data_IF_668663667943
#
_entry.id   IF_668663667943
#
_cell.length_a   1.000
_cell.length_b   1.000
_cell.length_c   1.000
_cell.angle_alpha   90.00
_cell.angle_beta   90.00
_cell.angle_gamma   90.00
#
_symmetry.space_group_name_H-M   'P 1'
#
loop_
_entity.id
_entity.type
_entity.pdbx_description
1 polymer ?
#
# COMPACT_ATOMS: atom_id res chain seq x y z
N UNK A 1 -26.62 -29.60 46.86
CA UNK A 1 -26.31 -28.25 45.91
C UNK A 1 -25.02 -28.06 45.27
N UNK A 2 -24.62 -28.12 44.42
CA UNK A 2 -23.08 -28.28 44.18
C UNK A 2 -23.34 -27.43 43.19
N UNK A 3 -22.01 -25.85 43.19
CA UNK A 3 -22.08 -24.76 42.66
C UNK A 3 -21.15 -25.33 41.66
N UNK A 4 -21.10 -24.82 40.48
CA UNK A 4 -20.25 -25.09 39.24
C UNK A 4 -19.74 -23.63 38.99
N UNK A 5 -18.43 -23.40 39.45
CA UNK A 5 -17.62 -22.03 38.97
C UNK A 5 -17.35 -22.63 37.72
N UNK A 6 -18.26 -21.60 36.89
CA UNK A 6 -17.63 -21.33 35.37
C UNK A 6 -16.01 -20.14 35.75
N UNK A 7 -14.88 -21.08 34.89
CA UNK A 7 -13.94 -20.38 35.16
C UNK A 7 -13.73 -19.69 33.28
N UNK A 8 -14.10 -18.32 33.50
CA UNK A 8 -14.34 -17.54 32.62
C UNK A 8 -12.64 -17.25 31.80
N UNK A 9 -12.20 -18.81 31.22
CA UNK A 9 -11.15 -18.17 30.33
C UNK A 9 -11.21 -16.38 29.35
N UNK A 10 -10.30 -15.79 29.92
CA UNK A 10 -10.12 -14.55 29.33
C UNK A 10 -9.27 -14.62 27.97
N UNK A 11 -10.17 -14.69 27.28
CA UNK A 11 -8.79 -14.96 25.24
C UNK A 11 -8.27 -13.32 25.85
N UNK A 12 -6.98 -13.15 25.92
CA UNK A 12 -6.40 -12.26 25.73
C UNK A 12 -6.10 -11.93 24.53
N UNK A 13 -6.51 -11.38 23.49
CA UNK A 13 -6.31 -11.27 22.33
C UNK A 13 -5.00 -10.36 22.25
N UNK A 14 -4.25 -10.66 21.79
CA UNK A 14 -2.58 -10.50 21.87
C UNK A 14 -2.58 -9.03 21.01
N UNK A 15 -2.05 -7.72 21.04
CA UNK A 15 -2.31 -6.43 20.65
C UNK A 15 -1.57 -6.69 19.35
N UNK A 16 -1.98 -5.95 18.81
CA UNK A 16 -2.02 -5.72 17.38
C UNK A 16 -0.68 -5.36 17.02
N UNK A 17 0.48 -5.02 17.17
CA UNK A 17 1.76 -4.90 17.04
C UNK A 17 2.86 -6.08 17.20
N UNK A 18 1.98 -7.18 18.34
CA UNK A 18 2.70 -8.09 18.90
C UNK A 18 2.77 -9.47 17.31
N UNK A 19 2.66 -9.16 16.33
CA UNK A 19 2.09 -9.82 15.44
C UNK A 19 3.08 -9.45 14.09
N UNK A 20 3.50 -7.93 14.36
CA UNK A 20 4.89 -7.26 13.47
C UNK A 20 5.98 -7.53 13.64
N UNK A 21 6.83 -8.67 13.30
CA UNK A 21 7.88 -8.58 13.61
C UNK A 21 9.12 -7.30 13.26
N UNK A 22 9.83 -7.30 13.42
CA UNK A 22 11.04 -6.61 12.87
C UNK A 22 11.81 -7.47 12.33
N UNK A 23 11.88 -7.15 10.79
CA UNK A 23 13.38 -8.02 10.20
C UNK A 23 13.61 -7.59 9.22
N UNK A 24 14.85 -7.84 8.51
CA UNK A 24 15.23 -7.30 7.48
C UNK A 24 15.99 -8.30 6.47
N UNK A 25 15.60 -8.68 5.32
CA UNK A 25 16.03 -9.89 4.61
C UNK A 25 16.29 -9.41 3.32
N UNK A 26 17.40 -10.08 2.95
CA UNK A 26 18.00 -9.78 1.35
C UNK A 26 17.47 -10.62 0.33
N UNK A 27 17.57 -10.82 -1.33
CA UNK A 27 17.28 -11.63 -1.86
C UNK A 27 18.34 -10.73 -3.47
N UNK A 28 19.36 -11.48 -3.71
CA UNK A 28 20.11 -10.53 -4.87
C UNK A 28 20.10 -9.27 -4.49
N UNK A 29 19.78 -8.59 -4.90
CA UNK A 29 19.86 -6.65 -5.25
C UNK A 29 18.74 -6.45 -4.28
N UNK A 30 17.77 -7.44 -3.81
CA UNK A 30 16.62 -6.82 -3.13
C UNK A 30 16.49 -6.49 -1.76
N UNK A 31 16.61 -6.16 -1.04
CA UNK A 31 16.26 -5.50 0.40
C UNK A 31 14.66 -5.80 0.81
N UNK A 32 14.44 -6.60 1.52
CA UNK A 32 13.05 -6.80 2.39
C UNK A 32 12.73 -6.29 3.50
N UNK A 33 12.09 -4.88 4.48
CA UNK A 33 12.41 -4.62 5.65
C UNK A 33 10.68 -4.48 6.02
N UNK A 34 10.91 -5.35 7.26
CA UNK A 34 9.49 -5.61 7.90
C UNK A 34 9.49 -4.78 9.21
N UNK A 35 8.29 -3.76 9.46
CA UNK A 35 8.70 -3.49 10.96
C UNK A 35 7.07 -2.82 11.27
N UNK A 36 6.93 -2.39 12.47
CA UNK A 36 5.69 -2.15 12.61
C UNK A 36 6.17 0.10 12.84
N UNK A 37 5.13 0.19 12.01
CA UNK A 37 4.88 1.92 12.15
C UNK A 37 4.08 2.25 12.99
N UNK A 38 4.82 2.90 14.08
CA UNK A 38 3.96 3.72 15.04
C UNK A 38 2.89 4.60 14.61
N UNK A 39 3.78 5.57 13.77
CA UNK A 39 2.60 6.93 12.87
C UNK A 39 1.72 6.66 12.20
N UNK A 40 1.41 5.31 11.61
CA UNK A 40 -0.14 4.81 11.24
C UNK A 40 -0.32 3.76 11.92
N UNK A 41 0.05 3.02 13.02
CA UNK A 41 0.18 2.01 13.87
C UNK A 41 -0.94 1.15 12.48
N UNK A 42 0.62 0.24 12.06
CA UNK A 42 0.29 -0.41 10.82
C UNK A 42 1.70 -1.22 10.39
N UNK A 43 1.19 -2.57 10.31
CA UNK A 43 2.54 -3.52 9.74
C UNK A 43 2.73 -2.81 8.60
N UNK A 44 4.52 -2.72 7.46
CA UNK A 44 4.14 -2.57 6.81
C UNK A 44 5.86 -3.36 6.47
N UNK A 45 5.70 -3.15 4.94
CA UNK A 45 7.04 -3.80 4.36
C UNK A 45 7.32 -3.01 3.45
N UNK A 46 8.90 -2.28 3.23
CA UNK A 46 9.42 -1.29 2.57
C UNK A 46 10.56 -2.15 1.67
N UNK A 47 10.73 -2.55 0.51
CA UNK A 47 11.05 -3.51 -0.70
C UNK A 47 11.56 -2.34 -0.98
N UNK A 48 13.13 -2.48 -1.30
CA UNK A 48 13.67 -1.62 -1.91
C UNK A 48 15.12 -2.47 -2.88
N UNK A 49 16.00 -1.79 -3.78
CA UNK A 49 17.04 -2.10 -3.82
C UNK A 49 18.64 -1.85 -3.40
N UNK A 50 19.47 -2.60 -3.05
CA UNK A 50 20.63 -2.33 -2.13
C UNK A 50 21.66 -1.48 -2.57
N UNK A 51 21.69 -2.14 -3.84
CA UNK A 51 22.77 -1.57 -4.37
C UNK A 51 22.64 -0.14 -5.44
N UNK A 52 22.54 1.43 -5.33
CA UNK A 52 22.09 1.99 -5.90
C UNK A 52 23.19 3.16 -6.08
N UNK A 53 24.07 3.02 -6.73
CA UNK A 53 25.71 3.78 -7.29
C UNK A 53 25.06 5.08 -7.81
N UNK A 54 24.03 5.53 -8.30
CA UNK A 54 23.16 6.60 -8.21
C UNK A 54 22.24 7.16 -8.15
N UNK A 55 22.07 6.71 -6.85
CA UNK A 55 20.38 6.80 -5.62
C UNK A 55 19.47 7.45 -6.96
N UNK A 56 19.35 6.61 -7.99
CA UNK A 56 18.10 6.28 -8.87
C UNK A 56 17.62 5.30 -9.02
N UNK A 57 16.32 5.30 -7.81
CA UNK A 57 15.89 4.25 -7.95
C UNK A 57 14.32 3.89 -7.57
N UNK A 58 13.43 2.88 -7.64
CA UNK A 58 12.39 2.63 -6.94
C UNK A 58 12.12 1.78 -6.29
N UNK A 59 11.22 2.07 -4.96
CA UNK A 59 11.29 1.29 -3.95
C UNK A 59 9.70 0.93 -3.74
N UNK A 60 9.13 0.33 -2.97
CA UNK A 60 7.88 0.07 -2.60
C UNK A 60 7.44 -0.18 -0.85
N UNK A 61 7.22 0.63 -0.51
CA UNK A 61 6.20 0.49 0.70
C UNK A 61 4.47 0.16 0.60
N UNK A 62 4.30 -1.03 1.25
CA UNK A 62 3.11 -1.76 1.74
C UNK A 62 2.71 -1.80 3.09
N UNK A 63 1.62 -1.92 3.72
CA UNK A 63 1.03 -1.38 5.00
C UNK A 63 0.30 -2.42 5.03
N UNK A 64 -0.40 -2.58 6.34
CA UNK A 64 -1.63 -3.45 6.82
C UNK A 64 -2.86 -2.24 6.62
N UNK A 65 -3.04 -1.00 6.62
CA UNK A 65 -3.87 -0.19 5.71
C UNK A 65 -4.40 -0.15 4.21
N UNK A 66 -3.76 -1.02 3.90
CA UNK A 66 -3.43 -1.32 2.20
C UNK A 66 -3.23 -0.46 1.90
N UNK A 67 -2.24 0.82 2.31
CA UNK A 67 -1.62 1.51 1.40
C UNK A 67 -0.41 0.79 0.71
N UNK A 68 -0.24 1.33 -0.78
CA UNK A 68 0.83 1.01 -1.27
C UNK A 68 1.17 2.26 -2.21
N UNK A 69 2.40 2.52 -1.82
CA UNK A 69 3.59 3.80 -1.87
C UNK A 69 4.13 3.23 -3.26
N UNK A 70 4.80 3.95 -4.35
CA UNK A 70 5.95 3.36 -5.09
C UNK A 70 6.25 4.94 -4.79
N UNK A 71 7.66 4.75 -4.22
CA UNK A 71 8.73 5.97 -4.01
C UNK A 71 9.89 5.83 -5.25
N UNK A 72 9.91 6.93 -5.93
CA UNK A 72 10.98 7.55 -6.85
C UNK A 72 12.22 8.09 -6.39
N UNK A 73 13.13 7.27 -6.44
CA UNK A 73 14.06 8.50 -6.03
C UNK A 73 15.34 8.99 -6.98
N UNK A 74 14.99 10.01 -7.64
CA UNK A 74 15.42 10.97 -8.76
C UNK A 74 17.40 11.25 -8.73
N UNK A 75 18.13 10.74 -8.12
CA UNK A 75 19.22 10.82 -7.54
C UNK A 75 19.78 11.53 -6.18
N UNK A 76 21.14 11.61 -6.27
CA UNK A 76 21.40 12.58 -4.95
C UNK A 76 20.63 13.59 -4.48
N UNK A 77 20.05 13.95 -3.62
CA UNK A 77 20.11 15.05 -2.67
C UNK A 77 18.52 15.23 -2.00
N UNK A 78 17.80 16.41 -1.78
CA UNK A 78 16.85 16.38 -0.71
C UNK A 78 15.89 15.72 -0.91
N UNK A 79 14.76 15.18 -0.01
CA UNK A 79 14.08 14.31 -0.27
C UNK A 79 13.12 15.21 -1.15
N UNK A 80 12.88 16.54 -0.74
CA UNK A 80 12.27 17.75 -1.13
C UNK A 80 12.15 18.11 -2.57
N UNK A 81 12.94 17.79 -3.66
CA UNK A 81 13.33 17.69 -4.70
C UNK A 81 13.93 16.62 -5.37
N UNK A 82 14.25 15.31 -4.92
CA UNK A 82 14.89 14.11 -5.40
C UNK A 82 13.67 12.82 -4.91
N UNK A 83 12.53 12.90 -4.00
CA UNK A 83 12.24 11.62 -3.95
C UNK A 83 10.58 11.93 -4.02
N UNK A 84 9.87 11.02 -5.29
CA UNK A 84 8.72 11.34 -5.35
C UNK A 84 7.94 10.07 -4.63
N UNK A 85 6.20 10.51 -4.59
CA UNK A 85 5.89 9.47 -3.92
C UNK A 85 4.24 9.21 -4.98
N UNK A 86 3.85 8.50 -5.43
CA UNK A 86 2.77 8.12 -5.83
C UNK A 86 2.48 6.90 -5.05
N UNK A 87 0.84 7.39 -4.76
CA UNK A 87 0.22 6.61 -3.30
C UNK A 87 -0.64 6.42 -3.68
N UNK A 88 -0.99 5.06 -3.35
CA UNK A 88 -2.58 4.32 -3.43
C UNK A 88 -3.24 3.64 -2.38
N UNK A 89 -4.52 3.69 -2.05
CA UNK A 89 -5.53 2.76 -1.01
C UNK A 89 -5.86 1.45 -2.15
N UNK A 90 -5.12 -0.26 -1.46
CA UNK A 90 -5.81 -1.18 -2.66
C UNK A 90 -6.96 -1.73 -1.05
N UNK A 91 -8.18 -1.99 -1.93
CA UNK A 91 -9.32 -2.34 -0.58
C UNK A 91 -9.88 -3.70 -1.74
N UNK A 92 -10.53 -4.56 -0.85
CA UNK A 92 -10.99 -4.43 0.29
C UNK A 92 -9.72 -5.39 0.59
N UNK A 93 -9.54 -4.98 2.68
CA UNK A 93 -8.83 -5.90 3.48
C UNK A 93 -8.55 -6.94 3.61
N UNK A 94 -8.25 -8.06 2.61
CA UNK A 94 -8.78 -9.79 2.99
C UNK A 94 -7.73 -10.35 4.17
N UNK A 95 -6.02 -9.81 4.23
CA UNK A 95 -4.89 -10.19 5.27
C UNK A 95 -4.69 -8.63 5.95
N UNK A 96 -4.78 -9.68 7.35
CA UNK A 96 -4.21 -8.84 8.41
C UNK A 96 -3.00 -7.98 8.12
N UNK A 97 -1.96 -8.44 7.75
CA UNK A 97 -0.51 -7.73 7.30
C UNK A 97 0.17 -8.23 5.61
N UNK A 98 0.54 -7.79 4.85
CA UNK A 98 1.15 -7.93 4.43
C UNK A 98 2.24 -8.47 4.54
N UNK A 99 2.37 -9.60 3.54
CA UNK A 99 3.64 -10.72 3.47
C UNK A 99 3.93 -10.75 2.42
N UNK A 100 5.73 -11.76 2.05
CA UNK A 100 6.05 -11.34 1.50
C UNK A 100 7.42 -12.99 1.13
N UNK A 101 7.31 -13.46 0.10
CA UNK A 101 8.07 -14.89 0.02
C UNK A 101 9.10 -14.94 -1.30
N UNK A 102 10.67 -15.21 -0.91
CA UNK A 102 11.47 -15.39 -1.69
C UNK A 102 11.19 -16.72 -2.51
N UNK A 103 11.33 -16.45 -3.71
CA UNK A 103 11.16 -17.41 -4.12
C UNK A 103 12.55 -18.27 -4.92
N UNK A 104 12.46 -19.28 -5.72
CA UNK A 104 13.72 -20.01 -5.93
C UNK A 104 15.02 -19.52 -7.04
N UNK A 105 14.08 -18.66 -7.71
CA UNK A 105 14.64 -18.27 -8.63
C UNK A 105 15.46 -16.58 -8.48
N UNK A 106 15.01 -16.46 -7.22
CA UNK A 106 15.17 -15.03 -6.20
C UNK A 106 14.17 -13.60 -6.61
N UNK A 107 13.70 -13.89 -7.39
CA UNK A 107 12.12 -13.18 -7.46
C UNK A 107 11.84 -12.98 -5.37
N UNK A 108 10.96 -11.97 -5.35
CA UNK A 108 10.55 -11.35 -4.33
C UNK A 108 8.53 -11.35 -4.63
N UNK A 109 7.89 -12.00 -4.06
CA UNK A 109 6.39 -12.06 -4.33
C UNK A 109 6.23 -11.53 -3.26
N UNK A 110 5.25 -10.42 -3.03
CA UNK A 110 4.41 -9.73 -1.74
C UNK A 110 3.70 -9.71 -2.11
N UNK A 111 2.52 -10.13 -1.07
CA UNK A 111 0.99 -10.44 -0.86
C UNK A 111 0.74 -9.31 -0.49
N UNK A 112 0.28 -8.30 -0.92
CA UNK A 112 -0.82 -7.12 -0.32
C UNK A 112 -1.83 -7.90 0.41
N UNK A 113 -2.46 -6.62 1.61
CA UNK A 113 -3.58 -6.97 2.15
C UNK A 113 -4.58 -6.98 1.60
N UNK A 114 -4.89 -6.51 0.21
CA UNK A 114 -5.86 -7.37 -0.37
C UNK A 114 -6.06 -8.59 -0.96
N UNK A 115 -4.87 -9.09 -0.70
CA UNK A 115 -4.82 -10.83 -1.38
C UNK A 115 -3.85 -10.31 -2.60
N UNK A 116 -3.79 -9.12 -3.33
CA UNK A 116 -3.10 -9.03 -4.93
C UNK A 116 -1.62 -9.34 -4.13
N UNK A 117 -0.79 -10.33 -5.31
CA UNK A 117 0.32 -10.32 -5.35
C UNK A 117 1.04 -9.59 -6.12
N UNK A 118 2.26 -9.07 -5.81
CA UNK A 118 3.24 -8.04 -6.64
C UNK A 118 4.52 -8.65 -7.06
N UNK A 119 4.71 -9.52 -8.05
CA UNK A 119 5.84 -10.02 -7.95
C UNK A 119 7.39 -9.00 -8.57
N UNK A 120 8.48 -9.01 -7.87
CA UNK A 120 9.57 -8.02 -8.47
C UNK A 120 10.82 -9.05 -8.51
N UNK A 121 11.21 -8.80 -9.72
CA UNK A 121 12.49 -9.71 -10.37
C UNK A 121 13.90 -9.27 -9.63
N UNK A 122 14.19 -10.49 -9.12
CA UNK A 122 15.55 -10.76 -8.18
C UNK A 122 16.82 -9.76 -9.04
N UNK A 123 16.82 -9.91 -10.22
CA UNK A 123 18.07 -9.77 -11.12
C UNK A 123 18.20 -8.00 -11.17
N UNK A 124 16.94 -7.21 -11.74
CA UNK A 124 16.87 -5.93 -11.95
C UNK A 124 16.28 -5.03 -11.61
N UNK A 125 15.56 -5.72 -10.22
CA UNK A 125 14.11 -4.79 -9.51
C UNK A 125 12.84 -4.07 -9.94
N UNK A 126 12.87 -5.47 -11.30
CA UNK A 126 11.54 -4.93 -12.47
C UNK A 126 10.83 -5.60 -11.85
N UNK A 127 9.50 -4.83 -11.78
CA UNK A 127 7.95 -5.64 -11.24
C UNK A 127 7.54 -6.20 -12.75
N UNK A 128 7.32 -7.47 -12.06
CA UNK A 128 6.60 -8.31 -13.70
C UNK A 128 5.42 -8.68 -13.55
N UNK A 129 4.61 -8.69 -12.35
CA UNK A 129 3.25 -8.94 -12.32
C UNK A 129 2.71 -8.15 -11.30
N UNK A 130 1.75 -7.91 -10.99
CA UNK A 130 0.42 -7.84 -10.46
C UNK A 130 -0.78 -8.92 -10.39
N UNK A 131 -1.28 -10.02 -9.39
CA UNK A 131 -1.79 -10.59 -10.01
C UNK A 131 -3.30 -10.63 -8.84
N UNK A 132 -4.04 -11.06 -8.89
CA UNK A 132 -5.26 -10.70 -10.11
C UNK A 132 -5.03 -8.82 -10.65
N UNK A 133 -4.36 -8.64 -11.66
CA UNK A 133 -4.34 -7.48 -12.41
C UNK A 133 -3.41 -7.46 -12.93
N UNK A 134 -2.74 -6.31 -13.46
CA UNK A 134 -1.99 -5.86 -14.54
C UNK A 134 -1.65 -4.47 -13.46
N UNK A 135 -0.16 -4.71 -14.66
CA UNK A 135 1.09 -3.39 -13.96
C UNK A 135 1.48 -2.52 -15.18
N UNK A 136 1.52 -1.61 -15.19
CA UNK A 136 2.47 -0.60 -16.36
C UNK A 136 3.85 0.02 -15.52
N UNK A 137 4.64 -0.11 -15.85
CA UNK A 137 6.29 0.39 -14.66
C UNK A 137 6.52 1.18 -16.05
N UNK A 138 6.61 2.65 -16.39
CA UNK A 138 7.16 2.96 -17.16
C UNK A 138 8.53 3.58 -16.92
N UNK A 139 9.57 3.87 -17.41
CA UNK A 139 11.04 4.67 -16.75
C UNK A 139 11.17 5.48 -16.03
N UNK A 140 11.97 5.69 -15.11
CA UNK A 140 12.33 6.20 -14.05
C UNK A 140 12.09 8.20 -14.31
N UNK A 141 11.30 8.88 -14.24
CA UNK A 141 11.29 10.10 -15.28
C UNK A 141 10.68 10.91 -13.91
N UNK A 142 10.97 12.83 -14.10
CA UNK A 142 10.14 13.38 -13.36
C UNK A 142 8.47 13.54 -14.15
N UNK A 143 8.82 13.48 -14.79
CA UNK A 143 7.71 14.27 -16.03
C UNK A 143 6.18 13.17 -15.79
N UNK A 144 6.47 11.32 -15.64
CA UNK A 144 5.58 10.62 -15.60
C UNK A 144 4.92 9.87 -14.77
N UNK A 145 4.44 10.97 -13.93
CA UNK A 145 3.71 10.99 -12.47
C UNK A 145 3.78 9.85 -11.88
N UNK A 146 5.29 9.03 -11.33
CA UNK A 146 5.35 7.79 -10.90
C UNK A 146 6.23 7.00 -11.92
N UNK A 147 5.21 6.83 -12.90
CA UNK A 147 5.40 6.30 -13.86
C UNK A 147 5.30 4.87 -13.82
N UNK A 148 3.87 4.47 -12.96
CA UNK A 148 3.50 3.17 -12.16
C UNK A 148 1.90 3.17 -12.13
N UNK A 149 1.10 2.16 -12.77
CA UNK A 149 0.25 2.42 -13.29
C UNK A 149 -0.45 1.09 -12.65
N UNK A 150 -1.56 0.68 -12.26
CA UNK A 150 -2.13 -0.67 -12.07
C UNK A 150 -3.52 -0.26 -12.50
N UNK A 151 -4.34 -2.09 -12.63
CA UNK A 151 -5.55 -2.30 -13.15
C UNK A 151 -5.89 -3.39 -12.82
N UNK A 152 -6.45 -3.27 -11.11
CA UNK A 152 -6.39 -4.52 -10.88
C UNK A 152 -8.51 -5.52 -11.31
N UNK A 153 -8.02 -6.37 -11.03
CA UNK A 153 -9.23 -7.61 -11.80
C UNK A 153 -9.99 -7.69 -10.68
N UNK A 154 -10.06 -7.88 -9.44
CA UNK A 154 -11.02 -7.60 -8.30
C UNK A 154 -10.48 -6.26 -7.71
N UNK A 155 -11.71 -6.35 -6.22
CA UNK A 155 -12.07 -4.95 -5.36
C UNK A 155 -11.78 -3.53 -6.37
N UNK A 156 -11.24 -2.91 -5.37
CA UNK A 156 -11.34 -1.27 -6.03
C UNK A 156 -10.03 -0.39 -5.27
N UNK A 157 -9.66 0.60 -5.56
CA UNK A 157 -8.53 1.22 -5.42
C UNK A 157 -9.10 2.99 -4.92
N UNK A 158 -8.23 3.95 -4.63
CA UNK A 158 -7.79 4.86 -4.49
C UNK A 158 -6.58 5.22 -5.41
N UNK A 159 -6.40 5.95 -6.00
CA UNK A 159 -5.18 6.57 -6.73
C UNK A 159 -5.09 7.90 -5.88
N UNK A 160 -4.35 8.18 -4.79
CA UNK A 160 -3.58 9.30 -4.35
C UNK A 160 -3.05 10.31 -5.40
N UNK A 161 -2.45 10.05 -6.90
CA UNK A 161 -1.73 11.09 -7.66
C UNK A 161 -0.22 10.14 -7.09
N UNK A 162 0.68 11.31 -7.81
CA UNK A 162 2.28 11.51 -7.71
C UNK A 162 2.56 13.11 -7.18
N UNK A 163 3.14 12.96 -6.54
CA UNK A 163 3.97 14.27 -5.96
C UNK A 163 5.31 14.21 -5.68
N UNK A 164 6.32 15.13 -6.23
CA UNK A 164 7.43 15.44 -5.39
C UNK A 164 7.92 15.94 -3.71
N UNK A 165 8.31 15.19 -3.11
CA UNK A 165 9.06 15.94 -1.63
C UNK A 165 8.45 15.19 -0.71
N UNK A 166 7.21 14.81 -1.16
CA UNK A 166 5.66 14.76 0.34
C UNK A 166 4.65 13.71 -0.29
N UNK A 167 4.66 12.99 0.30
CA UNK A 167 3.49 11.92 0.06
C UNK A 167 2.00 12.86 -0.70
N UNK A 168 1.35 12.38 -1.73
CA UNK A 168 -0.03 13.63 -2.33
C UNK A 168 -1.13 13.43 -1.04
N UNK A 169 -0.69 12.10 -0.34
CA UNK A 169 -2.35 11.92 0.51
C UNK A 169 -2.03 12.72 1.95
N UNK A 170 -0.92 13.28 2.14
CA UNK A 170 -0.76 14.48 3.63
C UNK A 170 -1.74 15.48 3.19
N UNK A 171 -2.21 16.02 1.70
CA UNK A 171 -2.80 17.13 1.54
C UNK A 171 -4.36 16.86 1.90
N UNK A 172 -5.20 17.32 2.92
CA UNK A 172 -6.42 17.26 2.70
C UNK A 172 -7.41 17.30 2.16
N UNK A 173 -7.25 18.42 1.26
CA UNK A 173 -7.80 19.07 -0.13
C UNK A 173 -7.58 18.81 -1.17
N UNK A 174 -6.60 17.85 -1.26
CA UNK A 174 -6.13 17.12 -2.53
C UNK A 174 -7.11 16.15 -3.31
N UNK A 175 -7.00 15.83 -4.57
CA UNK A 175 -8.19 14.72 -4.59
C UNK A 175 -7.31 13.74 -4.88
N UNK A 176 -8.04 12.43 -4.73
CA UNK A 176 -7.81 11.07 -5.18
C UNK A 176 -8.77 10.80 -5.99
N UNK A 177 -8.43 9.10 -7.30
CA UNK A 177 -9.39 9.54 -7.91
C UNK A 177 -9.46 8.02 -7.56
N UNK A 178 -11.25 7.29 -7.08
CA UNK A 178 -11.32 5.81 -6.73
C UNK A 178 -12.01 5.77 -8.20
N UNK A 179 -11.31 4.26 -8.17
CA UNK A 179 -11.70 2.96 -9.29
C UNK A 179 -11.89 1.76 -8.72
N UNK A 180 -13.04 1.35 -9.13
CA UNK A 180 -13.30 -0.20 -9.23
C UNK A 180 -13.24 -1.14 -10.29
N UNK A 181 -12.41 -2.31 -9.72
CA UNK A 181 -11.86 -3.29 -11.16
C UNK A 181 -13.89 -3.97 -11.60
N UNK A 182 -14.58 -3.90 -10.84
CA UNK A 182 -16.31 -3.98 -11.39
C UNK A 182 -16.65 -3.22 -12.39
N UNK A 183 -16.38 -1.91 -12.00
CA UNK A 183 -16.87 -1.01 -13.26
C UNK A 183 -16.12 -0.61 -14.47
N UNK A 184 -16.40 -0.72 -15.62
CA UNK A 184 -15.97 0.49 -16.87
C UNK A 184 -14.79 0.95 -16.61
N UNK A 185 -13.52 0.72 -17.00
CA UNK A 185 -12.27 1.25 -16.92
C UNK A 185 -12.33 3.10 -17.26
N UNK A 186 -13.36 3.33 -17.87
CA UNK A 186 -13.97 4.79 -17.61
C UNK A 186 -14.47 5.40 -16.77
N UNK A 187 -15.09 4.68 -16.17
CA UNK A 187 -15.86 5.22 -14.64
C UNK A 187 -15.25 5.33 -13.63
N UNK A 188 -15.18 6.75 -13.37
CA UNK A 188 -13.74 7.21 -11.96
C UNK A 188 -14.86 7.53 -11.15
N UNK A 189 -14.63 8.14 -9.67
CA UNK A 189 -15.36 8.39 -8.82
C UNK A 189 -14.56 9.66 -7.95
N UNK A 190 -13.93 10.75 -8.27
CA UNK A 190 -13.17 11.76 -7.59
C UNK A 190 -13.44 12.53 -6.15
N UNK A 191 -13.13 11.95 -4.98
CA UNK A 191 -13.13 12.00 -3.62
C UNK A 191 -11.78 13.36 -3.24
N UNK A 192 -11.94 14.21 -2.67
CA UNK A 192 -10.80 14.90 -1.82
C UNK A 192 -10.27 13.75 -0.52
N UNK A 193 -9.22 14.18 -0.26
CA UNK A 193 -8.50 13.33 0.62
C UNK A 193 -9.24 12.77 2.18
N UNK A 194 -9.33 14.33 2.71
CA UNK A 194 -10.56 14.41 3.62
C UNK A 194 -11.72 14.11 3.87
N UNK A 195 -12.28 13.60 2.39
CA UNK A 195 -13.46 12.56 3.25
C UNK A 195 -13.52 11.39 3.24
N UNK A 196 -12.51 10.63 3.13
CA UNK A 196 -12.69 9.45 3.53
C UNK A 196 -10.86 9.24 4.31
N UNK A 197 -10.41 10.49 4.46
CA UNK A 197 -8.95 10.13 5.51
C UNK A 197 -9.10 10.38 6.76
N UNK A 198 -8.76 9.98 7.97
CA UNK A 198 -8.65 11.20 9.19
C UNK A 198 -7.65 10.77 9.32
N UNK A 199 -6.91 12.66 9.60
CA UNK A 199 -5.78 13.25 9.70
C UNK A 199 -5.35 13.60 11.29
N UNK A 200 -4.61 13.05 11.73
CA UNK A 200 -4.03 13.12 13.48
C UNK A 200 -2.09 13.45 12.73
N UNK A 201 -2.13 14.07 13.87
CA UNK A 201 -0.15 14.48 14.54
C UNK A 201 0.09 14.30 12.97
N UNK A 202 -0.08 14.95 11.83
CA UNK A 202 0.89 15.08 10.27
C UNK A 202 0.60 13.78 9.81
N UNK A 203 0.16 12.96 10.15
CA UNK A 203 -0.40 11.49 9.70
C UNK A 203 -2.15 11.24 9.00
N UNK A 204 -2.04 10.19 8.18
CA UNK A 204 -3.06 9.72 7.59
C UNK A 204 -3.63 8.11 7.76
N UNK A 205 -4.56 8.16 8.22
CA UNK A 205 -5.35 6.77 8.15
C UNK A 205 -7.16 6.84 7.28
N UNK A 206 -7.41 5.91 6.75
CA UNK A 206 -8.38 5.29 6.34
C UNK A 206 -9.61 6.11 7.22
N UNK A 207 -10.38 6.76 7.43
CA UNK A 207 -11.51 6.98 8.28
C UNK A 207 -12.41 6.05 8.80
N UNK A 208 -12.81 4.98 7.76
CA UNK A 208 -13.94 3.89 7.70
C UNK A 208 -13.27 2.74 8.04
N UNK A 209 -13.83 2.06 8.79
CA UNK A 209 -13.52 0.76 8.89
C UNK A 209 -14.26 0.30 7.60
N UNK A 210 -13.87 -1.47 6.99
CA UNK A 210 -14.10 -1.73 5.75
C UNK A 210 -15.98 -1.45 5.56
N UNK A 211 -16.77 -1.92 5.96
CA UNK A 211 -17.87 -1.82 5.70
C UNK A 211 -18.56 -0.36 5.58
N UNK A 212 -18.17 0.11 6.34
CA UNK A 212 -18.74 1.84 6.89
C UNK A 212 -18.22 2.74 5.05
N UNK A 213 -16.63 2.10 4.69
CA UNK A 213 -16.12 2.30 3.83
C UNK A 213 -16.97 2.10 2.42
N UNK A 214 -17.59 1.31 2.55
CA UNK A 214 -18.59 0.61 1.20
C UNK A 214 -19.59 1.46 1.11
N UNK A 215 -20.31 1.69 2.27
CA UNK A 215 -21.24 2.54 2.44
C UNK A 215 -20.96 3.65 1.60
N UNK A 216 -20.25 4.55 2.71
CA UNK A 216 -19.98 5.76 2.41
C UNK A 216 -19.41 6.17 0.59
N UNK A 217 -18.62 4.85 -0.21
CA UNK A 217 -18.35 4.85 -0.96
C UNK A 217 -19.60 4.85 -2.08
N UNK A 218 -20.33 3.74 -1.91
CA UNK A 218 -21.95 3.60 -2.23
C UNK A 218 -22.74 4.95 -2.75
N UNK A 219 -22.28 5.95 -1.18
CA UNK A 219 -23.35 7.49 -1.25
C UNK A 219 -22.21 8.14 -1.96
N UNK A 220 -21.31 8.09 -2.17
CA UNK A 220 -20.27 9.39 -2.60
C UNK A 220 -20.15 8.95 -4.15
N UNK A 221 -20.18 7.53 -4.61
CA UNK A 221 -19.71 7.21 -5.62
C UNK A 221 -20.37 6.53 -6.57
N UNK A 222 -21.90 6.76 -6.17
CA UNK A 222 -22.86 5.74 -6.74
C UNK A 222 -22.94 5.01 -7.88
N UNK A 223 -22.26 5.79 -8.82
CA UNK A 223 -21.98 5.49 -10.53
C UNK A 223 -20.82 4.19 -10.48
N UNK A 224 -20.22 3.35 -9.04
CA UNK A 224 -19.42 2.82 -9.58
C UNK A 224 -19.83 1.14 -8.64
N UNK A 225 -19.28 0.44 -9.20
CA UNK A 225 -19.46 -0.92 -8.80
C UNK A 225 -19.25 -1.67 -7.28
N UNK A 226 -19.25 -2.34 -6.51
CA UNK A 226 -18.82 -2.53 -5.44
C UNK A 226 -18.73 -4.17 -5.09
#
# INVERSE_FOLDING_TARGET
>A
MKWILLATLGFFASPAWAICENSTTYSGIIQITQFWNTNRAACALNIQPRNTPSSQYRSFYVDSSGLFVVQNSYGLGPAKTHKGYREFFILPLKNYKPTYKIESNRDVSVTLVSGHVLRIAGRDFAVKELSPGLIQESPLARDNSGGFEFYLKDGFWFDGGFRVGVSPLSYPLATSVLRSAKSPSVISCRLTNQEYLAYKEGNFVVRYGDENLIEFLRYSCGQLSF
#
